data_IF_123947130526
#
_entry.id   IF_123947130526
#
_cell.length_a   1.000
_cell.length_b   1.000
_cell.length_c   1.000
_cell.angle_alpha   90.00
_cell.angle_beta   90.00
_cell.angle_gamma   90.00
#
_symmetry.space_group_name_H-M   'P 1'
#
loop_
_entity.id
_entity.type
_entity.pdbx_description
1 polymer ?
#
# COMPACT_ATOMS: atom_id res chain seq x y z
N UNK A 1 -15.61 -11.26 6.06
CA UNK A 1 -15.73 -10.23 5.43
C UNK A 1 -15.48 -9.65 3.79
N UNK A 2 -16.32 -9.73 2.61
CA UNK A 2 -15.83 -9.65 1.73
C UNK A 2 -15.54 -7.68 1.96
N UNK A 3 -14.33 -7.63 0.68
CA UNK A 3 -13.73 -5.92 0.56
C UNK A 3 -15.13 -5.26 0.15
N UNK A 4 -15.40 -5.33 -0.80
CA UNK A 4 -16.72 -4.15 -1.49
C UNK A 4 -17.73 -3.74 -0.11
N UNK A 5 -17.95 -4.98 0.91
CA UNK A 5 -19.02 -5.03 1.66
C UNK A 5 -18.11 -3.77 3.34
N UNK A 6 -17.04 -4.51 3.10
CA UNK A 6 -16.26 -3.54 4.30
C UNK A 6 -16.23 -2.22 4.07
N UNK A 7 -15.65 -1.88 2.58
CA UNK A 7 -15.44 -0.43 2.10
C UNK A 7 -17.15 0.35 2.19
N UNK A 8 -18.07 0.04 1.57
CA UNK A 8 -19.37 0.17 1.91
C UNK A 8 -19.51 0.30 3.55
N UNK A 9 -19.15 -0.19 4.67
CA UNK A 9 -18.83 0.16 5.65
C UNK A 9 -18.35 1.04 6.55
N UNK A 10 -16.89 1.01 5.76
CA UNK A 10 -16.53 2.26 6.03
C UNK A 10 -16.61 3.87 6.05
N UNK A 11 -17.48 3.62 4.59
CA UNK A 11 -18.08 5.07 4.15
C UNK A 11 -18.80 5.48 5.04
N UNK A 12 -19.76 4.70 5.55
CA UNK A 12 -20.60 5.68 6.56
C UNK A 12 -21.75 6.58 6.07
N UNK A 13 -21.98 6.74 4.81
CA UNK A 13 -22.45 7.71 4.24
C UNK A 13 -22.03 8.79 3.50
N UNK A 14 -20.75 8.74 4.10
CA UNK A 14 -19.87 9.57 2.79
C UNK A 14 -19.56 9.60 1.46
N UNK A 15 -19.16 10.14 1.32
CA UNK A 15 -19.01 9.97 -0.75
C UNK A 15 -17.88 9.88 -0.92
N UNK A 16 -17.02 8.65 -1.18
CA UNK A 16 -15.57 8.30 -1.72
C UNK A 16 -14.29 9.31 -1.51
N UNK A 17 -14.58 10.32 -2.54
CA UNK A 17 -14.31 11.88 -2.59
C UNK A 17 -13.67 12.10 -1.24
N UNK A 18 -14.55 12.10 0.18
CA UNK A 18 -14.02 13.25 1.03
C UNK A 18 -13.50 12.15 2.24
N UNK A 19 -13.33 10.64 1.69
CA UNK A 19 -12.83 10.09 2.45
C UNK A 19 -10.94 9.97 2.66
N UNK A 20 -10.46 10.85 3.71
CA UNK A 20 -9.27 10.79 4.09
C UNK A 20 -8.27 9.26 4.28
N UNK A 21 -9.05 8.03 4.98
CA UNK A 21 -8.47 7.21 5.73
C UNK A 21 -9.48 5.80 5.42
N UNK A 22 -9.17 4.59 5.04
CA UNK A 22 -9.69 3.42 4.91
C UNK A 22 -8.95 2.58 5.22
N UNK A 23 -9.79 1.91 6.51
CA UNK A 23 -9.26 0.66 7.02
C UNK A 23 -10.27 -0.57 6.35
N UNK A 24 -9.50 -1.54 5.77
CA UNK A 24 -10.13 -2.77 5.28
C UNK A 24 -9.38 -4.06 5.76
N UNK A 25 -8.61 -3.74 7.14
CA UNK A 25 -7.71 -4.79 7.73
C UNK A 25 -9.12 -6.09 7.65
N UNK A 26 -8.77 -7.43 8.08
CA UNK A 26 -9.28 -8.94 8.27
C UNK A 26 -10.59 -9.45 7.21
N UNK A 27 -10.74 -8.21 6.08
CA UNK A 27 -11.54 -8.51 5.20
C UNK A 27 -11.22 -9.33 4.08
N UNK A 28 -11.96 -10.11 3.48
CA UNK A 28 -11.27 -11.35 2.19
C UNK A 28 -11.57 -10.28 0.65
N UNK A 29 -10.00 -10.64 0.37
CA UNK A 29 -9.77 -9.91 -1.17
C UNK A 29 -10.54 -11.01 -2.35
N UNK A 30 -10.52 -11.04 -3.38
CA UNK A 30 -11.10 -12.40 -4.11
C UNK A 30 -10.43 -12.86 -5.33
N UNK A 31 -9.34 -13.70 -4.86
CA UNK A 31 -8.38 -14.27 -6.33
C UNK A 31 -7.07 -13.24 -5.43
N UNK A 32 -6.99 -12.75 -4.76
CA UNK A 32 -5.95 -11.67 -3.92
C UNK A 32 -5.85 -10.94 -4.65
N UNK A 33 -6.65 -9.96 -4.73
CA UNK A 33 -6.85 -8.39 -5.31
C UNK A 33 -7.45 -7.61 -4.47
N UNK A 34 -7.37 -6.22 -4.86
CA UNK A 34 -8.20 -5.02 -4.67
C UNK A 34 -9.35 -4.95 -5.23
N UNK A 35 -10.85 -5.18 -4.58
CA UNK A 35 -11.60 -4.94 -5.19
C UNK A 35 -12.72 -3.57 -4.61
N UNK A 36 -13.01 -2.85 -5.58
CA UNK A 36 -14.27 -1.84 -4.95
C UNK A 36 -13.85 -0.68 -4.25
N UNK A 37 -12.30 -0.57 -4.79
CA UNK A 37 -11.37 1.13 -4.74
C UNK A 37 -11.92 1.64 -6.17
N UNK A 38 -11.91 2.38 -6.58
CA UNK A 38 -12.04 3.29 -7.75
C UNK A 38 -11.11 4.59 -7.42
N UNK A 39 -11.40 5.73 -8.61
CA UNK A 39 -10.40 6.83 -8.64
C UNK A 39 -11.34 7.50 -7.87
N UNK A 40 -12.54 7.40 -7.45
CA UNK A 40 -13.06 8.35 -6.65
C UNK A 40 -12.62 8.99 -5.22
N UNK A 41 -11.80 8.15 -5.17
CA UNK A 41 -10.79 8.15 -3.47
C UNK A 41 -9.68 9.22 -3.34
N UNK A 42 -9.99 10.49 -4.16
CA UNK A 42 -9.27 11.46 -4.58
C UNK A 42 -8.44 11.98 -3.38
N UNK A 43 -9.33 12.13 -2.02
CA UNK A 43 -8.75 12.54 -0.82
C UNK A 43 -8.00 11.80 -0.34
N UNK A 44 -8.10 9.92 -0.50
CA UNK A 44 -7.21 9.27 0.33
C UNK A 44 -6.19 9.66 0.66
N UNK A 45 -5.62 9.83 2.00
CA UNK A 45 -4.24 9.53 2.31
C UNK A 45 -3.33 8.21 3.29
N UNK A 46 -4.30 7.78 3.56
CA UNK A 46 -3.93 6.58 4.33
C UNK A 46 -5.02 5.52 3.98
N UNK A 47 -4.43 4.06 3.52
CA UNK A 47 -5.10 3.16 3.26
C UNK A 47 -4.48 2.04 4.20
N UNK A 48 -5.53 1.15 5.04
CA UNK A 48 -4.71 -0.42 5.41
C UNK A 48 -5.17 -1.11 4.89
N UNK A 49 -4.95 -2.11 4.69
CA UNK A 49 -4.91 -4.10 3.69
C UNK A 49 -4.50 -5.04 4.73
N UNK A 50 -4.90 -5.03 6.01
CA UNK A 50 -3.58 -5.89 6.41
C UNK A 50 -4.60 -7.32 6.31
N UNK A 51 -4.19 -8.16 6.20
CA UNK A 51 -4.66 -9.72 6.57
C UNK A 51 -5.54 -9.83 5.53
N UNK A 52 -5.67 -9.25 3.93
CA UNK A 52 -7.04 -9.69 3.26
C UNK A 52 -6.44 -10.43 2.47
N UNK A 53 -5.43 -11.20 2.65
CA UNK A 53 -4.96 -12.55 0.90
C UNK A 53 -4.39 -11.84 0.41
N UNK A 54 -4.16 -10.43 0.38
CA UNK A 54 -3.37 -10.10 -1.46
C UNK A 54 -2.35 -10.71 -1.90
N UNK A 55 -2.34 -10.58 -2.98
CA UNK A 55 -1.21 -11.79 -3.74
C UNK A 55 -0.72 -10.79 -5.12
N UNK A 56 -1.28 -9.37 -4.72
CA UNK A 56 -0.82 -8.25 -6.10
C UNK A 56 -1.34 -7.15 -5.71
N UNK A 57 -0.78 -6.23 -6.17
CA UNK A 57 -1.19 -4.39 -5.70
C UNK A 57 -1.78 -3.79 -7.62
N UNK A 58 -1.58 -5.08 -8.48
CA UNK A 58 -1.55 -4.22 -9.92
C UNK A 58 -3.39 -3.55 -9.89
N UNK A 59 -4.32 -4.20 -9.22
CA UNK A 59 -5.53 -3.49 -9.35
C UNK A 59 -6.11 -1.93 -8.38
N UNK A 60 -4.95 -1.32 -7.62
CA UNK A 60 -4.85 -0.42 -7.06
C UNK A 60 -5.59 0.56 -8.18
N UNK A 61 -6.36 1.32 -7.96
CA UNK A 61 -6.60 2.66 -8.56
C UNK A 61 -5.54 3.46 -8.79
N UNK A 62 -5.33 4.97 -9.37
CA UNK A 62 -4.70 6.12 -9.01
C UNK A 62 -5.15 6.68 -8.01
N UNK A 63 -4.38 6.76 -6.93
CA UNK A 63 -4.93 7.44 -5.28
C UNK A 63 -3.89 8.34 -5.54
N UNK A 64 -3.61 9.27 -5.56
CA UNK A 64 -2.85 10.60 -5.99
C UNK A 64 -2.44 11.44 -4.64
N UNK A 65 -3.27 11.16 -3.49
CA UNK A 65 -3.12 11.54 -2.39
C UNK A 65 -2.79 10.89 -1.42
N UNK A 66 -2.38 9.35 -1.64
CA UNK A 66 -1.94 8.14 -0.72
C UNK A 66 -0.79 8.67 -0.28
N UNK A 67 -0.57 8.99 0.59
CA UNK A 67 0.86 8.64 1.52
C UNK A 67 1.48 7.46 2.29
N UNK A 68 0.09 6.74 2.79
CA UNK A 68 0.82 5.74 3.75
C UNK A 68 -0.49 4.52 3.28
N UNK A 69 0.24 3.29 2.85
CA UNK A 69 0.10 1.98 2.89
C UNK A 69 0.66 0.85 3.59
N UNK A 70 -0.60 0.52 4.28
CA UNK A 70 0.09 -1.04 4.66
C UNK A 70 -0.68 -2.24 3.92
N UNK A 71 0.24 -2.91 4.20
CA UNK A 71 0.13 -4.52 3.40
C UNK A 71 0.33 -5.14 3.94
N UNK A 72 0.93 -5.48 5.10
CA UNK A 72 1.14 -6.41 5.86
C UNK A 72 0.08 -7.59 6.19
N UNK A 73 0.67 -8.97 6.09
CA UNK A 73 0.25 -9.71 6.58
C UNK A 73 -0.67 -10.65 5.45
N UNK A 74 0.12 -9.89 4.32
CA UNK A 74 -0.68 -10.94 2.83
C UNK A 74 0.24 -11.70 2.20
N UNK A 75 0.17 -11.81 0.80
CA UNK A 75 1.00 -12.67 -0.04
C UNK A 75 1.95 -12.47 -1.02
N UNK A 76 1.89 -11.60 -0.92
CA UNK A 76 2.59 -10.31 -2.38
C UNK A 76 4.28 -10.99 -2.82
N UNK A 77 4.28 -11.03 -3.39
CA UNK A 77 5.56 -11.60 -3.61
C UNK A 77 6.75 -10.60 -4.85
N UNK A 78 5.75 -9.41 -5.59
CA UNK A 78 6.23 -8.53 -6.32
C UNK A 78 5.03 -7.61 -7.17
N UNK A 79 5.63 -7.31 -7.97
CA UNK A 79 4.41 -6.32 -9.34
C UNK A 79 4.55 -5.10 -8.68
N UNK A 80 5.55 -4.23 -7.86
CA UNK A 80 5.08 -3.75 -6.81
C UNK A 80 5.45 -1.99 -7.36
N UNK A 81 6.09 -1.94 -8.84
CA UNK A 81 6.46 -1.61 -9.59
C UNK A 81 5.23 -0.01 -9.96
N UNK A 82 4.03 -1.15 -10.08
CA UNK A 82 2.51 -0.16 -10.20
C UNK A 82 2.57 0.93 -9.36
N UNK A 83 3.17 0.96 -7.81
CA UNK A 83 2.41 1.75 -6.63
C UNK A 83 3.14 2.87 -7.13
N UNK A 84 4.02 2.97 -7.88
CA UNK A 84 4.78 4.38 -8.23
C UNK A 84 4.24 5.49 -9.68
N UNK A 85 3.36 4.52 -10.11
CA UNK A 85 2.34 5.39 -11.36
C UNK A 85 1.03 5.32 -10.74
N UNK A 86 0.71 4.45 -9.63
CA UNK A 86 -1.12 4.92 -8.89
C UNK A 86 -0.81 5.37 -7.80
N UNK A 87 0.63 5.53 -6.97
CA UNK A 87 0.65 6.01 -5.55
C UNK A 87 1.93 7.10 -5.54
N UNK A 88 1.73 7.65 -6.56
CA UNK A 88 3.09 8.97 -6.66
C UNK A 88 3.55 9.79 -5.43
N UNK A 89 2.69 9.92 -4.65
CA UNK A 89 2.89 10.46 -3.23
C UNK A 89 3.04 9.87 -2.24
N UNK A 90 3.31 8.21 -2.63
CA UNK A 90 3.49 7.19 -1.05
C UNK A 90 4.49 7.92 -0.21
N UNK A 91 4.97 7.86 1.16
CA UNK A 91 5.82 8.02 1.45
C UNK A 91 5.86 6.94 2.53
N UNK A 92 5.19 6.20 2.88
CA UNK A 92 5.18 5.10 3.81
C UNK A 92 4.27 3.32 3.46
N UNK A 93 4.95 3.02 3.23
CA UNK A 93 4.61 1.33 2.99
C UNK A 93 5.28 0.32 3.61
N UNK A 94 4.32 -0.74 4.27
CA UNK A 94 4.47 -1.60 5.08
C UNK A 94 4.41 -2.95 4.27
N UNK A 95 5.00 -3.67 3.79
CA UNK A 95 4.95 -5.02 3.61
C UNK A 95 5.31 -6.25 4.18
N UNK A 96 5.38 -5.63 5.57
CA UNK A 96 5.81 -7.05 6.44
C UNK A 96 4.55 -8.08 6.57
N UNK A 97 5.41 -9.19 6.66
CA UNK A 97 4.74 -10.85 6.93
C UNK A 97 4.80 -11.08 5.27
N UNK A 98 4.94 -10.47 3.93
CA UNK A 98 4.25 -11.15 2.78
C UNK A 98 5.77 -11.90 2.47
N UNK A 99 5.36 -12.41 1.06
CA UNK A 99 6.73 -13.42 0.46
C UNK A 99 7.66 -13.02 -0.17
N UNK A 100 8.11 -11.95 0.10
CA UNK A 100 9.33 -10.86 -0.56
C UNK A 100 10.39 -11.75 -0.47
N UNK A 101 11.04 -11.99 -0.88
CA UNK A 101 12.20 -12.96 -1.16
C UNK A 101 13.75 -12.19 -1.35
N UNK A 102 13.94 -11.40 -2.05
CA UNK A 102 14.97 -10.32 -2.74
C UNK A 102 14.64 -8.73 -2.66
N UNK A 103 15.59 -8.04 -2.39
CA UNK A 103 15.08 -6.69 -2.66
C UNK A 103 15.37 -6.07 -3.75
N UNK A 104 15.86 -6.97 -4.92
CA UNK A 104 15.56 -6.59 -6.12
C UNK A 104 14.09 -6.35 -6.49
N UNK A 105 13.23 -7.12 -5.66
CA UNK A 105 11.71 -6.46 -5.98
C UNK A 105 10.98 -5.01 -5.49
N UNK A 106 12.05 -4.99 -4.94
CA UNK A 106 11.10 -3.18 -4.15
C UNK A 106 12.50 -1.99 -4.36
N UNK A 107 13.48 -2.44 -5.46
CA UNK A 107 14.33 -2.12 -5.60
C UNK A 107 13.22 -0.35 -6.82
N UNK A 108 12.51 -1.03 -8.20
CA UNK A 108 11.52 -0.15 -8.69
C UNK A 108 11.50 1.04 -8.17
N UNK A 109 10.69 0.79 -6.67
CA UNK A 109 10.21 1.88 -6.09
C UNK A 109 11.00 2.84 -5.40
N UNK A 110 11.85 2.54 -5.16
CA UNK A 110 13.18 3.22 -4.59
C UNK A 110 14.23 3.96 -5.57
N UNK A 111 13.87 3.25 -6.91
CA UNK A 111 14.20 4.12 -7.85
C UNK A 111 13.19 4.99 -8.63
N UNK A 112 11.69 4.84 -8.79
CA UNK A 112 11.19 6.17 -9.01
C UNK A 112 10.86 7.26 -8.45
N UNK A 113 11.50 6.94 -6.87
CA UNK A 113 10.96 8.47 -5.90
C UNK A 113 12.31 9.31 -5.77
N UNK A 114 13.43 8.47 -7.00
CA UNK A 114 14.98 9.51 -7.06
C UNK A 114 16.08 9.19 -5.80
N UNK A 115 17.22 8.90 -6.14
CA UNK A 115 18.53 8.89 -5.27
C UNK A 115 18.60 8.56 -4.18
N UNK A 116 19.29 6.90 -3.91
CA UNK A 116 20.15 6.23 -2.98
C UNK A 116 19.43 6.58 -1.41
N UNK A 117 18.62 5.92 -1.14
CA UNK A 117 18.74 5.78 0.34
C UNK A 117 18.02 4.98 0.87
N UNK A 118 19.09 3.84 1.36
CA UNK A 118 18.42 2.41 2.05
C UNK A 118 17.71 1.88 2.13
N UNK A 119 17.36 0.58 1.35
CA UNK A 119 16.68 -0.61 1.64
C UNK A 119 16.72 -0.81 3.23
N UNK A 120 16.13 -0.11 4.39
CA UNK A 120 16.53 -0.78 5.65
C UNK A 120 15.59 -2.31 5.65
N UNK A 121 16.70 -3.11 5.70
CA UNK A 121 16.25 -4.75 6.14
C UNK A 121 16.68 -4.40 7.67
N UNK A 122 16.22 -4.74 8.72
CA UNK A 122 16.04 -4.97 9.95
C UNK A 122 16.89 -3.06 10.67
N UNK A 123 16.03 -1.67 11.20
CA UNK A 123 16.03 -1.18 11.92
C UNK A 123 15.62 0.11 11.62
N UNK A 124 14.88 0.72 12.55
CA UNK A 124 14.32 2.47 11.59
C UNK A 124 15.31 3.34 12.20
N UNK A 125 15.68 3.72 10.64
CA UNK A 125 16.52 4.92 10.47
C UNK A 125 15.86 6.52 10.20
N UNK A 126 15.15 7.20 10.29
CA UNK A 126 14.98 8.66 9.51
C UNK A 126 15.90 9.37 9.64
N UNK A 127 16.20 9.82 8.26
CA UNK A 127 17.17 10.90 7.66
C UNK A 127 16.78 11.64 7.13
N UNK A 128 16.32 12.60 7.63
CA UNK A 128 16.07 14.08 7.76
C UNK A 128 14.87 14.80 5.78
N UNK A 129 13.54 15.09 6.01
CA UNK A 129 12.81 16.47 4.76
C UNK A 129 13.50 16.41 3.60
N UNK A 130 12.63 15.38 2.89
CA UNK A 130 11.25 16.23 1.90
C UNK A 130 10.24 15.07 1.48
N UNK A 131 11.05 13.68 1.04
CA UNK A 131 10.23 13.15 0.48
C UNK A 131 11.26 11.58 0.68
N UNK A 132 10.91 10.48 2.19
CA UNK A 132 11.45 9.78 2.18
C UNK A 132 10.31 8.40 1.74
N UNK A 133 10.54 7.35 1.28
CA UNK A 133 9.51 6.15 1.02
C UNK A 133 10.32 5.20 2.20
N UNK A 134 9.54 5.01 3.48
CA UNK A 134 9.98 4.00 4.66
C UNK A 134 9.77 2.84 3.58
N UNK A 135 9.97 2.16 3.70
CA UNK A 135 10.00 0.82 3.49
C UNK A 135 10.10 -0.63 4.69
N UNK A 136 8.92 -0.92 5.09
CA UNK A 136 9.01 -1.90 6.51
C UNK A 136 8.82 -3.58 5.54
N UNK A 137 10.04 -4.28 6.21
CA UNK A 137 9.99 -5.93 5.57
C UNK A 137 10.47 -6.58 6.34
N UNK A 138 9.81 -7.42 7.01
CA UNK A 138 10.49 -8.11 8.24
C UNK A 138 10.44 -9.84 7.57
N UNK A 139 11.57 -10.23 6.74
CA UNK A 139 12.25 -11.71 6.61
C UNK A 139 11.74 -12.77 7.34
N UNK A 140 11.33 -13.87 7.03
CA UNK A 140 11.32 -14.70 8.11
C UNK A 140 12.05 -15.87 7.44
#
# INVERSE_FOLDING_TARGET
>A
MDMKKRIHLELRNRTPSDVKELVLDNCRSNEGKIEGLTDEFEELEFLSTINVGLTSVANLPKLNKLKKLELSDNRISGGLEVLAEKCPNLTHLNLSGNKIKDLSTIEPLVRCVYSIIGVVTSGVYQLSDEYILIIYVYAH
#
